data_IF_511657687062
#
_entry.id   IF_511657687062
#
_cell.length_a   1.000
_cell.length_b   1.000
_cell.length_c   1.000
_cell.angle_alpha   90.00
_cell.angle_beta   90.00
_cell.angle_gamma   90.00
#
_symmetry.space_group_name_H-M   'P 1'
#
loop_
_entity.id
_entity.type
_entity.pdbx_description
1 polymer ?
#
# COMPACT_ATOMS: atom_id res chain seq x y z
N UNK A 1 -0.70 6.32 -28.81
CA UNK A 1 -1.06 5.47 -30.38
C UNK A 1 -1.77 6.46 -31.25
N UNK A 2 -1.42 7.22 -32.05
CA UNK A 2 -2.54 8.34 -32.71
C UNK A 2 -3.24 7.75 -34.17
N UNK A 3 -4.33 8.22 -34.41
CA UNK A 3 -5.36 8.32 -35.17
C UNK A 3 -5.19 8.50 -36.45
N UNK A 4 -3.68 8.55 -36.77
CA UNK A 4 -3.71 9.34 -38.22
C UNK A 4 -3.01 7.87 -38.74
N UNK A 5 -2.52 6.71 -37.90
CA UNK A 5 -1.77 5.86 -39.06
C UNK A 5 -2.70 5.03 -40.00
N UNK A 6 -4.18 4.63 -39.69
CA UNK A 6 -4.79 3.80 -39.73
C UNK A 6 -6.18 4.36 -41.11
N UNK A 7 -6.72 5.41 -41.22
CA UNK A 7 -7.52 5.94 -42.06
C UNK A 7 -8.63 5.19 -41.83
N UNK A 8 -8.94 4.88 -40.53
CA UNK A 8 -10.12 3.71 -40.19
C UNK A 8 -11.52 4.50 -40.02
N UNK A 9 -12.49 4.19 -40.72
CA UNK A 9 -13.84 4.67 -40.69
C UNK A 9 -14.58 4.63 -39.98
N UNK A 10 -15.32 5.90 -39.31
CA UNK A 10 -16.20 5.87 -38.06
C UNK A 10 -16.76 4.59 -37.14
N UNK A 11 -17.79 4.32 -39.07
CA UNK A 11 -18.75 3.22 -39.00
C UNK A 11 -17.71 1.41 -38.44
N UNK A 12 -16.33 1.47 -38.75
CA UNK A 12 -15.90 0.71 -38.37
C UNK A 12 -15.39 0.44 -36.88
N UNK A 13 -14.97 1.89 -36.52
CA UNK A 13 -13.92 1.86 -35.23
C UNK A 13 -15.91 1.93 -34.11
N UNK A 14 -16.96 2.27 -34.61
CA UNK A 14 -18.32 1.97 -34.47
C UNK A 14 -18.36 0.63 -33.71
N UNK A 15 -18.04 -0.11 -34.69
CA UNK A 15 -18.65 -1.70 -34.80
C UNK A 15 -17.56 -2.43 -34.08
N UNK A 16 -15.97 -2.13 -33.78
CA UNK A 16 -15.23 -2.78 -33.40
C UNK A 16 -15.31 -2.31 -32.39
N UNK A 17 -15.66 -1.46 -31.75
CA UNK A 17 -16.06 -1.05 -30.19
C UNK A 17 -16.41 -2.00 -28.53
N UNK A 18 -17.57 -3.03 -29.74
CA UNK A 18 -17.98 -3.65 -28.63
C UNK A 18 -16.67 -4.69 -28.11
N UNK A 19 -15.70 -5.14 -29.07
CA UNK A 19 -14.49 -5.97 -28.46
C UNK A 19 -13.80 -5.33 -27.61
N UNK A 20 -13.76 -4.20 -27.87
CA UNK A 20 -12.83 -3.49 -26.39
C UNK A 20 -13.68 -3.93 -25.03
N UNK A 21 -15.25 -3.87 -24.85
CA UNK A 21 -15.36 -3.87 -24.00
C UNK A 21 -15.66 -4.82 -23.14
N UNK A 22 -15.98 -5.02 -21.67
CA UNK A 22 -15.64 -6.47 -21.10
C UNK A 22 -17.31 -6.05 -20.43
N UNK A 23 -18.10 -7.23 -20.29
CA UNK A 23 -19.09 -7.70 -19.32
C UNK A 23 -20.44 -6.23 -19.08
N UNK A 24 -20.29 -5.62 -18.14
CA UNK A 24 -20.90 -4.73 -17.72
C UNK A 24 -20.68 -3.33 -19.10
N UNK A 25 -19.87 -3.01 -19.11
CA UNK A 25 -19.21 -1.57 -20.33
C UNK A 25 -19.96 -2.63 -21.84
N UNK A 26 -20.38 -3.58 -22.14
CA UNK A 26 -20.50 -3.95 -23.43
C UNK A 26 -22.25 -3.69 -23.31
N UNK A 27 -22.76 -4.29 -22.51
CA UNK A 27 -24.12 -3.72 -22.16
C UNK A 27 -24.72 -2.64 -22.60
N UNK A 28 -23.80 -1.41 -21.47
CA UNK A 28 -23.97 0.01 -21.76
C UNK A 28 -23.87 0.21 -23.43
N UNK A 29 -22.53 -0.15 -24.37
CA UNK A 29 -22.46 0.33 -25.47
C UNK A 29 -23.88 -0.33 -26.45
N UNK A 30 -24.44 -1.52 -26.31
CA UNK A 30 -25.59 -1.96 -27.01
C UNK A 30 -26.75 -1.14 -26.57
N UNK A 31 -26.66 -0.62 -25.90
CA UNK A 31 -27.87 0.23 -25.32
C UNK A 31 -27.84 1.24 -25.45
N UNK A 32 -26.53 2.25 -25.57
CA UNK A 32 -26.04 3.26 -26.36
C UNK A 32 -26.40 3.49 -27.96
N UNK A 33 -26.14 2.24 -28.45
CA UNK A 33 -26.22 1.81 -29.84
C UNK A 33 -27.72 2.02 -30.39
N UNK A 34 -28.72 1.17 -29.37
CA UNK A 34 -29.94 0.97 -29.95
C UNK A 34 -30.70 2.43 -29.48
N UNK A 35 -30.04 3.27 -28.23
CA UNK A 35 -31.00 4.61 -27.68
C UNK A 35 -30.52 5.27 -29.00
N UNK A 36 -29.59 6.12 -29.21
CA UNK A 36 -28.82 6.63 -30.27
C UNK A 36 -28.54 6.72 -31.76
N UNK A 37 -28.66 5.35 -31.56
CA UNK A 37 -28.15 4.78 -33.61
C UNK A 37 -26.86 4.66 -33.63
N UNK A 38 -26.50 5.10 -34.97
CA UNK A 38 -24.99 5.19 -35.58
C UNK A 38 -24.77 6.53 -35.29
N UNK A 39 -23.79 6.62 -34.88
CA UNK A 39 -22.85 8.11 -34.39
C UNK A 39 -21.05 7.96 -34.98
N UNK A 40 -20.63 9.11 -35.22
CA UNK A 40 -19.73 9.18 -35.53
C UNK A 40 -18.32 8.79 -34.32
N UNK A 41 -17.34 8.53 -34.71
CA UNK A 41 -16.22 8.28 -33.74
C UNK A 41 -15.82 9.46 -32.45
N UNK A 42 -15.77 10.61 -32.94
CA UNK A 42 -15.85 11.73 -31.55
C UNK A 42 -16.99 12.02 -30.60
N UNK A 43 -17.81 11.53 -31.20
CA UNK A 43 -19.21 11.04 -30.57
C UNK A 43 -19.27 10.16 -29.28
N UNK A 44 -18.89 9.16 -29.64
CA UNK A 44 -18.82 7.38 -29.22
C UNK A 44 -17.24 7.76 -28.35
N UNK A 45 -16.23 8.63 -28.34
CA UNK A 45 -14.73 8.98 -27.24
C UNK A 45 -15.49 10.26 -26.82
N UNK A 46 -16.51 11.25 -26.82
CA UNK A 46 -17.19 11.96 -25.27
C UNK A 46 -18.24 10.58 -24.90
N UNK A 47 -18.98 9.92 -25.25
CA UNK A 47 -19.93 9.20 -24.47
C UNK A 47 -18.78 8.03 -23.60
N UNK A 48 -17.48 7.53 -23.83
CA UNK A 48 -17.12 6.45 -23.69
C UNK A 48 -16.31 7.41 -22.24
N UNK A 49 -15.50 8.67 -22.58
CA UNK A 49 -15.00 9.29 -21.68
C UNK A 49 -16.31 9.78 -20.74
N UNK A 50 -17.48 9.99 -20.86
CA UNK A 50 -18.18 10.89 -19.80
C UNK A 50 -18.70 9.37 -19.11
N UNK A 51 -19.07 8.45 -19.54
CA UNK A 51 -18.99 7.37 -18.95
C UNK A 51 -18.15 6.92 -18.01
N UNK A 52 -16.19 7.02 -18.51
CA UNK A 52 -15.48 7.24 -17.71
C UNK A 52 -15.26 7.82 -16.01
N UNK A 53 -16.28 9.06 -16.33
CA UNK A 53 -15.95 9.87 -15.61
C UNK A 53 -17.34 9.73 -14.77
N UNK A 54 -17.71 8.61 -14.62
CA UNK A 54 -18.63 8.28 -13.97
C UNK A 54 -18.43 8.53 -12.28
N UNK A 55 -19.00 9.66 -11.62
CA UNK A 55 -18.86 9.73 -10.07
C UNK A 55 -18.79 8.42 -9.73
N UNK A 56 -19.68 7.70 -9.73
CA UNK A 56 -19.88 6.44 -8.76
C UNK A 56 -18.31 5.84 -9.44
N UNK A 57 -18.24 4.88 -10.38
CA UNK A 57 -16.46 4.66 -10.60
C UNK A 57 -15.53 6.24 -9.74
N UNK A 58 -15.48 7.22 -9.72
CA UNK A 58 -14.82 7.76 -9.22
C UNK A 58 -14.72 7.26 -7.34
N UNK A 59 -15.50 7.13 -6.89
CA UNK A 59 -16.45 7.33 -5.54
C UNK A 59 -15.53 5.63 -5.13
N UNK A 60 -15.66 4.76 -5.91
CA UNK A 60 -15.85 3.77 -5.41
C UNK A 60 -14.14 3.48 -5.56
N UNK A 61 -13.33 4.22 -6.49
CA UNK A 61 -11.96 4.73 -6.63
C UNK A 61 -11.75 4.53 -5.22
N UNK A 62 -11.66 6.07 -4.84
CA UNK A 62 -11.28 6.55 -3.95
C UNK A 62 -11.91 6.12 -2.37
N UNK A 63 -12.92 5.51 -2.02
CA UNK A 63 -13.19 4.51 -1.07
C UNK A 63 -12.15 3.58 -1.72
N UNK A 64 -11.96 2.36 -2.33
CA UNK A 64 -11.55 1.45 -2.21
C UNK A 64 -9.88 1.55 -1.71
N UNK A 65 -9.44 3.13 -2.23
CA UNK A 65 -7.78 3.45 -2.07
C UNK A 65 -7.34 3.78 -0.46
N UNK A 66 -9.21 4.70 0.03
CA UNK A 66 -9.45 4.91 1.15
C UNK A 66 -9.35 3.93 3.02
N UNK A 67 -10.17 2.78 2.38
CA UNK A 67 -10.26 1.31 2.92
C UNK A 67 -8.81 0.68 2.95
N UNK A 68 -8.41 0.59 1.72
CA UNK A 68 -6.93 -0.20 1.81
C UNK A 68 -5.78 0.24 2.64
N UNK A 69 -5.80 -0.54 3.86
CA UNK A 69 -4.62 -0.53 4.55
C UNK A 69 -3.74 -1.59 4.11
N UNK A 70 -2.69 -1.71 4.11
CA UNK A 70 -1.92 -3.01 3.88
C UNK A 70 -1.76 -3.47 5.33
N UNK A 71 -1.54 -4.71 4.94
CA UNK A 71 -1.73 -5.80 6.03
C UNK A 71 -0.47 -6.93 5.84
N UNK A 72 0.83 -6.75 6.61
CA UNK A 72 1.90 -7.35 6.19
C UNK A 72 1.71 -9.30 6.19
N UNK A 73 0.45 -9.75 6.79
CA UNK A 73 0.08 -10.86 6.73
C UNK A 73 -0.33 -11.43 5.76
N UNK A 74 -1.17 -10.73 5.16
CA UNK A 74 -1.90 -10.94 3.95
C UNK A 74 -1.77 -10.71 2.75
N UNK A 75 -1.07 -9.29 2.52
CA UNK A 75 -1.18 -8.84 1.15
C UNK A 75 0.53 -8.90 0.85
N UNK A 76 0.98 -8.99 -0.09
CA UNK A 76 1.65 -9.00 -1.07
C UNK A 76 2.39 -7.58 -1.26
N UNK A 77 3.58 -7.35 -1.02
CA UNK A 77 4.01 -5.66 -0.83
C UNK A 77 4.34 -5.08 -2.17
N UNK A 78 5.09 -5.94 -3.52
CA UNK A 78 5.26 -5.19 -4.72
C UNK A 78 3.42 -5.44 -4.85
N UNK A 79 2.72 -6.23 -5.24
CA UNK A 79 1.71 -6.17 -5.63
C UNK A 79 0.58 -5.18 -5.43
N UNK A 80 0.43 -4.98 -4.16
CA UNK A 80 -0.28 -3.89 -3.26
C UNK A 80 0.09 -2.76 -3.59
N UNK A 81 1.15 -2.66 -3.27
CA UNK A 81 1.93 -1.03 -4.20
C UNK A 81 1.60 -0.67 -5.42
N UNK A 82 1.83 -1.15 -5.95
CA UNK A 82 1.27 -1.00 -7.46
C UNK A 82 -0.10 -1.10 -7.83
N UNK A 83 -0.27 -1.78 -7.13
CA UNK A 83 -2.41 -1.46 -7.28
C UNK A 83 -2.24 0.31 -6.57
N UNK A 84 -2.16 0.64 -5.53
CA UNK A 84 -2.20 1.52 -5.02
C UNK A 84 -1.89 2.79 -5.63
N UNK A 85 -0.49 2.44 -6.06
CA UNK A 85 0.22 3.35 -7.31
C UNK A 85 -0.93 3.74 -8.33
N UNK A 86 -1.13 2.53 -9.03
CA UNK A 86 -2.18 2.26 -9.94
C UNK A 86 -3.42 3.31 -9.90
N UNK A 87 -3.92 2.47 -9.10
CA UNK A 87 -5.20 3.32 -8.62
C UNK A 87 -5.41 5.24 -8.28
N UNK A 88 -3.90 5.76 -7.76
CA UNK A 88 -3.78 7.16 -7.68
C UNK A 88 -3.48 7.52 -8.57
N UNK A 89 -2.73 7.28 -9.70
CA UNK A 89 -2.61 7.23 -11.51
C UNK A 89 -3.84 7.67 -11.88
N UNK A 90 -4.49 6.78 -11.78
CA UNK A 90 -5.96 7.18 -12.19
C UNK A 90 -7.35 7.82 -11.95
N UNK A 91 -7.30 8.11 -10.68
CA UNK A 91 -7.76 9.03 -10.12
C UNK A 91 -7.04 10.72 -10.42
N UNK A 92 -5.81 11.13 -10.27
CA UNK A 92 -5.29 11.77 -9.97
C UNK A 92 -4.25 11.92 -11.08
N UNK A 93 -3.90 12.29 -12.47
CA UNK A 93 -3.29 11.89 -13.69
C UNK A 93 -2.44 13.17 -12.84
N UNK A 94 -2.49 14.27 -12.76
CA UNK A 94 -1.48 15.40 -12.46
C UNK A 94 -0.44 15.39 -11.38
N UNK A 95 -0.82 14.06 -10.57
CA UNK A 95 0.05 14.18 -9.57
C UNK A 95 1.50 13.18 -9.58
N UNK A 96 2.52 14.56 -8.76
CA UNK A 96 3.83 13.79 -8.84
C UNK A 96 4.16 12.51 -8.27
N UNK A 97 4.71 11.91 -8.86
CA UNK A 97 5.52 10.49 -8.49
C UNK A 97 5.61 10.42 -6.94
N UNK A 98 6.64 11.47 -6.43
CA UNK A 98 6.42 11.13 -4.76
C UNK A 98 5.62 11.30 -3.80
N UNK A 99 4.16 12.39 -4.36
CA UNK A 99 3.28 12.47 -3.76
C UNK A 99 2.37 11.21 -4.15
N UNK A 100 2.79 10.51 -4.81
CA UNK A 100 1.47 8.93 -5.29
C UNK A 100 2.30 8.38 -3.96
N UNK A 101 3.83 8.33 -4.03
CA UNK A 101 4.36 7.08 -2.68
C UNK A 101 4.27 7.80 -1.55
N UNK A 102 4.15 8.82 -1.45
CA UNK A 102 3.73 9.46 0.07
C UNK A 102 2.65 9.08 0.65
N UNK A 103 0.94 8.98 -0.54
CA UNK A 103 0.12 9.09 -0.18
C UNK A 103 0.20 7.53 -0.18
N UNK A 104 0.83 6.24 -0.65
CA UNK A 104 0.59 4.80 -0.78
C UNK A 104 1.17 4.45 0.86
N UNK A 105 2.24 5.05 1.14
CA UNK A 105 3.22 5.06 2.80
C UNK A 105 1.97 5.52 3.49
N UNK A 106 1.59 6.34 3.84
CA UNK A 106 0.47 6.22 5.00
C UNK A 106 -0.24 5.31 5.28
N UNK A 107 -0.83 4.85 3.75
CA UNK A 107 -1.77 3.46 4.15
C UNK A 107 -0.78 2.15 4.58
N UNK A 108 0.53 2.25 4.84
CA UNK A 108 1.24 1.56 5.42
C UNK A 108 0.98 1.19 7.07
N UNK A 109 0.56 2.19 7.17
CA UNK A 109 0.67 2.45 9.08
C UNK A 109 1.58 3.38 9.77
N UNK A 110 1.84 4.29 10.71
CA UNK A 110 2.58 5.04 10.97
C UNK A 110 4.14 4.24 11.30
N UNK A 111 4.35 3.28 11.72
CA UNK A 111 5.60 2.68 11.54
C UNK A 111 6.65 2.11 10.72
N UNK A 112 5.39 1.58 10.32
CA UNK A 112 6.09 1.39 8.60
C UNK A 112 6.08 2.34 7.82
N UNK A 113 5.34 3.03 7.67
CA UNK A 113 5.23 4.40 7.07
C UNK A 113 6.82 5.00 7.16
N UNK A 114 7.19 5.20 8.70
CA UNK A 114 8.18 6.11 8.75
C UNK A 114 9.73 5.31 8.27
N UNK A 115 9.78 3.66 8.78
CA UNK A 115 10.35 2.46 8.60
C UNK A 115 11.17 2.73 7.16
N UNK A 116 10.00 2.61 6.53
CA UNK A 116 9.84 2.94 4.63
C UNK A 116 10.85 3.75 4.47
N UNK A 117 9.87 5.07 4.88
CA UNK A 117 10.50 6.67 4.29
C UNK A 117 11.86 6.69 4.66
N UNK A 118 12.42 6.36 5.98
CA UNK A 118 14.09 6.60 6.47
C UNK A 118 14.76 6.14 5.66
N UNK A 119 14.66 4.96 4.65
CA UNK A 119 15.38 3.93 3.85
C UNK A 119 14.97 4.57 2.32
N UNK A 120 14.07 5.71 2.18
CA UNK A 120 14.06 6.13 1.11
C UNK A 120 14.23 7.64 0.56
N UNK A 121 15.66 8.24 0.20
CA UNK A 121 15.82 9.22 -0.02
C UNK A 121 15.03 9.50 -0.69
N UNK A 122 14.34 10.82 -1.28
CA UNK A 122 13.58 11.95 -2.02
C UNK A 122 14.54 12.25 -3.13
N UNK A 123 14.40 12.49 -4.70
CA UNK A 123 13.35 11.55 -5.38
C UNK A 123 13.86 10.23 -4.66
N UNK A 124 12.64 9.21 -5.22
CA UNK A 124 13.12 8.33 -4.59
C UNK A 124 12.11 7.05 -5.58
N UNK A 125 12.46 6.40 -6.19
CA UNK A 125 11.92 5.72 -7.12
C UNK A 125 10.70 4.55 -6.81
N UNK A 126 9.67 3.90 -7.57
CA UNK A 126 8.77 2.95 -6.68
C UNK A 126 9.29 1.77 -6.92
N UNK A 127 10.45 1.66 -7.20
CA UNK A 127 11.04 0.01 -6.87
C UNK A 127 12.01 0.18 -5.62
N UNK A 128 12.70 0.84 -5.40
CA UNK A 128 12.84 1.57 -4.11
C UNK A 128 12.08 1.45 -2.90
N UNK A 129 10.88 2.04 -3.04
CA UNK A 129 10.00 1.79 -1.85
C UNK A 129 9.28 0.57 -1.54
N UNK A 130 9.23 -0.42 -2.89
CA UNK A 130 8.59 -1.85 -2.70
C UNK A 130 9.55 -2.43 -2.15
N UNK A 131 11.18 -2.42 -2.27
CA UNK A 131 12.26 -3.28 -2.10
C UNK A 131 12.32 -2.46 -0.48
N UNK A 132 12.21 -1.48 0.05
CA UNK A 132 12.74 -1.19 1.43
C UNK A 132 11.57 -1.95 2.42
N UNK A 133 9.96 -1.71 1.76
CA UNK A 133 9.22 -2.34 2.08
C UNK A 133 8.74 -4.04 2.24
N UNK A 134 9.62 -4.82 1.40
CA UNK A 134 9.87 -6.21 0.97
C UNK A 134 10.87 -6.08 2.71
N UNK A 135 11.62 -5.78 2.40
CA UNK A 135 13.20 -5.84 3.38
C UNK A 135 12.84 -6.09 4.87
N UNK A 136 11.74 -4.61 4.98
CA UNK A 136 11.29 -4.45 6.31
C UNK A 136 10.65 -5.67 7.14
N UNK A 137 9.24 -6.04 6.21
CA UNK A 137 8.54 -6.57 6.40
C UNK A 137 8.55 -8.43 6.48
N UNK A 138 10.23 -8.53 5.64
CA UNK A 138 10.94 -9.68 5.81
C UNK A 138 11.81 -9.70 6.86
N UNK A 139 12.69 -8.81 7.04
CA UNK A 139 13.80 -9.00 7.41
C UNK A 139 13.43 -8.65 9.45
N UNK A 140 11.95 -7.84 9.92
CA UNK A 140 11.01 -8.36 11.09
C UNK A 140 11.21 -10.11 11.09
N UNK A 141 11.01 -10.65 10.55
CA UNK A 141 11.71 -12.16 10.92
C UNK A 141 12.95 -13.06 11.45
N UNK A 142 13.76 -11.74 11.70
CA UNK A 142 15.16 -11.76 12.42
C UNK A 142 14.87 -11.07 13.36
N UNK A 143 14.28 -12.51 14.26
CA UNK A 143 13.25 -12.34 15.43
C UNK A 143 12.02 -12.95 15.91
N UNK A 144 11.46 -14.14 15.46
CA UNK A 144 11.41 -15.65 15.51
C UNK A 144 12.19 -16.26 16.63
N UNK A 145 13.06 -15.81 17.48
CA UNK A 145 13.66 -16.85 18.36
C UNK A 145 13.77 -15.31 19.93
N UNK A 146 13.08 -14.93 19.79
CA UNK A 146 12.89 -14.06 21.65
C UNK A 146 11.67 -15.04 22.18
N UNK A 147 12.11 -16.87 21.93
CA UNK A 147 11.50 -17.86 22.86
C UNK A 147 12.68 -17.42 23.63
N UNK A 148 13.04 -16.43 24.98
CA UNK A 148 13.59 -16.75 26.26
C UNK A 148 13.09 -18.32 26.56
N UNK A 149 13.79 -20.17 26.44
CA UNK A 149 13.55 -20.92 27.26
C UNK A 149 13.40 -20.33 28.89
N UNK A 150 12.59 -20.69 30.10
CA UNK A 150 12.76 -20.89 31.29
C UNK A 150 14.41 -20.96 31.69
N UNK A 151 14.55 -19.77 32.13
CA UNK A 151 15.97 -19.93 33.09
C UNK A 151 15.64 -20.83 34.45
N UNK A 152 16.07 -22.59 34.09
CA UNK A 152 16.00 -22.87 34.76
C UNK A 152 18.00 -22.95 35.34
N UNK A 153 17.65 -22.99 36.87
CA UNK A 153 18.85 -22.46 37.38
C UNK A 153 19.98 -23.81 37.59
N UNK A 154 20.92 -23.13 37.19
CA UNK A 154 22.22 -24.10 37.76
C UNK A 154 22.34 -24.60 38.67
N UNK A 155 22.74 -25.91 38.97
CA UNK A 155 23.13 -26.48 40.36
C UNK A 155 24.19 -27.37 39.84
N UNK A 156 26.05 -27.05 40.19
CA UNK A 156 26.72 -27.84 40.36
C UNK A 156 28.24 -26.43 40.79
N UNK A 157 29.11 -27.02 41.36
CA UNK A 157 29.28 -27.70 42.67
C UNK A 157 29.97 -26.51 43.60
N UNK A 158 30.10 -27.09 44.90
CA UNK A 158 30.58 -26.56 46.67
C UNK A 158 32.48 -26.45 46.22
N UNK A 159 33.12 -25.98 47.35
CA UNK A 159 32.94 -25.90 48.35
C UNK A 159 33.17 -24.31 49.36
N UNK A 160 32.97 -24.66 50.42
CA UNK A 160 32.36 -23.40 51.39
C UNK A 160 34.02 -23.60 52.40
N UNK A 161 34.32 -21.78 53.06
CA UNK A 161 34.90 -21.97 54.33
C UNK A 161 33.91 -21.03 54.91
N UNK A 162 34.02 -21.27 56.18
CA UNK A 162 33.31 -20.17 57.54
C UNK A 162 33.15 -19.09 57.72
N UNK A 163 31.99 -19.23 58.68
CA UNK A 163 31.40 -17.94 59.06
C UNK A 163 32.02 -16.34 60.04
N UNK A 164 32.33 -15.45 60.21
CA UNK A 164 32.48 -14.67 61.05
C UNK A 164 31.43 -13.55 61.28
N UNK A 165 30.98 -13.85 62.35
CA UNK A 165 30.04 -12.69 63.11
C UNK A 165 29.70 -11.07 62.69
N UNK A 166 28.52 -11.14 63.40
CA UNK A 166 27.70 -9.55 63.47
C UNK A 166 28.45 -8.46 63.75
N UNK A 167 28.93 -7.28 63.36
CA UNK A 167 28.56 -6.13 63.93
C UNK A 167 27.42 -5.11 63.74
N UNK A 168 27.44 -4.69 65.03
CA UNK A 168 26.21 -3.91 65.69
C UNK A 168 25.65 -2.83 64.41
N UNK A 169 24.36 -2.47 64.80
CA UNK A 169 23.97 -1.24 64.56
C UNK A 169 24.43 -0.27 64.96
N UNK A 170 24.28 1.26 64.61
CA UNK A 170 24.89 2.17 65.13
C UNK A 170 23.42 3.33 64.65
N UNK A 171 23.01 3.95 65.70
CA UNK A 171 21.53 4.44 65.43
C UNK A 171 21.69 5.87 64.76
N UNK A 172 20.02 5.66 63.72
CA UNK A 172 19.87 7.39 63.18
C UNK A 172 19.53 8.03 64.25
N UNK A 173 20.28 9.27 63.97
CA UNK A 173 19.89 10.41 64.93
C UNK A 173 19.30 11.48 63.92
N UNK A 174 18.18 11.78 63.70
CA UNK A 174 17.22 12.95 62.94
C UNK A 174 17.13 14.37 63.70
N UNK A 175 17.99 15.94 63.35
CA UNK A 175 17.67 16.55 63.80
C UNK A 175 16.92 17.33 62.81
N UNK A 176 15.45 18.07 63.04
CA UNK A 176 14.95 19.21 62.86
C UNK A 176 14.20 19.83 64.13
N UNK A 177 14.74 20.78 64.64
CA UNK A 177 13.92 21.99 64.59
C UNK A 177 15.08 23.39 65.06
#
# INVERSE_FOLDING_TARGET
MFKEHFNIPDEYISSILHFLFTKSENKWYYKMRQDHGKHSWPWWNEQVISKGENYSWRFKMENSFEEAIFNIERDKQMSWFLKQKDQLAALHPDMSETMVHKRVLIKCGSDLEHAIGSRCLEPCSTNNYINAMEDITTSKEIGRNWYKPPMDSKTSGKPIPKPNKPHDKAPLKCHQC
#
